data_IF_575542862405
#
_entry.id   IF_575542862405
#
_cell.length_a   1.000
_cell.length_b   1.000
_cell.length_c   1.000
_cell.angle_alpha   90.00
_cell.angle_beta   90.00
_cell.angle_gamma   90.00
#
_symmetry.space_group_name_H-M   'P 1'
#
loop_
_entity.id
_entity.type
_entity.pdbx_description
1 polymer ?
#
# COMPACT_ATOMS: atom_id res chain seq x y z
N UNK A 1 -17.02 -4.63 -25.61
CA UNK A 1 -16.46 -5.74 -25.88
C UNK A 1 -15.44 -5.10 -25.00
N UNK A 2 -14.84 -6.18 -23.92
CA UNK A 2 -13.64 -6.32 -23.00
C UNK A 2 -11.98 -6.81 -24.25
N UNK A 3 -11.10 -6.46 -23.51
CA UNK A 3 -10.36 -6.38 -24.65
C UNK A 3 -9.59 -7.73 -23.91
N UNK A 4 -9.17 -9.14 -24.81
CA UNK A 4 -8.46 -9.70 -24.48
C UNK A 4 -7.54 -9.63 -23.37
N UNK A 5 -7.41 -11.37 -22.41
CA UNK A 5 -6.58 -11.44 -21.32
C UNK A 5 -5.06 -11.99 -22.38
N UNK A 6 -4.49 -11.22 -21.81
CA UNK A 6 -3.11 -11.36 -22.22
C UNK A 6 -2.08 -12.34 -21.41
N UNK A 7 -1.02 -13.18 -21.15
CA UNK A 7 -0.46 -14.01 -20.64
C UNK A 7 1.03 -13.21 -20.90
N UNK A 8 1.43 -12.78 -19.70
CA UNK A 8 3.17 -12.41 -19.92
C UNK A 8 4.10 -13.97 -19.51
N UNK A 9 3.53 -14.38 -18.29
CA UNK A 9 4.73 -16.09 -18.37
C UNK A 9 3.69 -16.94 -17.94
N UNK A 10 3.62 -18.18 -17.30
CA UNK A 10 3.02 -19.50 -17.05
C UNK A 10 2.24 -18.80 -15.98
N UNK A 11 2.17 -17.70 -14.99
CA UNK A 11 1.78 -17.32 -13.63
C UNK A 11 1.41 -16.19 -13.59
N UNK A 12 1.27 -15.10 -15.18
CA UNK A 12 0.88 -14.01 -14.77
C UNK A 12 0.01 -13.39 -16.02
N UNK A 13 -0.93 -13.26 -15.87
CA UNK A 13 -2.21 -12.40 -16.63
C UNK A 13 -2.43 -10.74 -16.45
N UNK A 14 -2.33 -10.28 -17.58
CA UNK A 14 -2.51 -8.91 -17.62
C UNK A 14 -3.91 -8.52 -18.23
N UNK A 15 -4.87 -7.39 -17.88
CA UNK A 15 -5.75 -7.07 -18.26
C UNK A 15 -5.44 -5.71 -18.91
N UNK A 16 -6.06 -4.74 -19.82
CA UNK A 16 -5.85 -3.48 -19.69
C UNK A 16 -7.16 -3.35 -20.78
N UNK A 17 -7.99 -1.77 -20.03
CA UNK A 17 -9.29 -1.48 -21.00
C UNK A 17 -8.73 -0.29 -22.03
N UNK A 18 -7.86 -0.36 -21.76
CA UNK A 18 -7.56 0.48 -23.60
C UNK A 18 -6.68 -0.63 -24.18
N UNK A 19 -7.16 -0.29 -25.65
CA UNK A 19 -6.40 -0.91 -26.77
C UNK A 19 -5.13 -0.43 -27.32
N UNK A 20 -4.10 -1.61 -27.51
CA UNK A 20 -3.05 -1.38 -28.22
C UNK A 20 -2.84 -1.23 -29.34
N UNK A 21 -2.38 -0.17 -30.28
CA UNK A 21 -2.26 -0.53 -31.34
C UNK A 21 -1.48 -1.70 -32.46
N UNK A 22 -0.36 -2.69 -32.20
CA UNK A 22 0.66 -3.17 -32.43
C UNK A 22 1.22 -4.17 -31.79
N UNK A 23 1.00 -4.14 -30.08
CA UNK A 23 2.02 -5.24 -29.44
C UNK A 23 0.69 -5.26 -28.64
N UNK A 24 0.82 -6.22 -27.83
CA UNK A 24 -0.17 -6.40 -26.22
C UNK A 24 0.53 -5.30 -25.00
N UNK A 25 -0.33 -5.40 -24.45
CA UNK A 25 0.40 -4.80 -22.91
C UNK A 25 1.17 -5.94 -22.75
N UNK A 26 1.22 -7.29 -22.52
CA UNK A 26 2.24 -8.31 -22.46
C UNK A 26 3.48 -8.08 -22.56
N UNK A 27 3.39 -7.78 -23.76
CA UNK A 27 5.22 -7.15 -24.40
C UNK A 27 5.33 -6.12 -23.82
N UNK A 28 4.72 -5.07 -22.93
CA UNK A 28 5.40 -4.51 -22.21
C UNK A 28 5.76 -4.50 -20.63
N UNK A 29 5.76 -5.63 -20.62
CA UNK A 29 6.17 -5.97 -19.19
C UNK A 29 7.34 -6.93 -18.93
N UNK A 30 7.96 -6.24 -18.10
CA UNK A 30 9.22 -7.12 -17.44
C UNK A 30 8.47 -7.95 -16.19
N UNK A 31 8.90 -8.79 -16.11
CA UNK A 31 8.78 -9.35 -14.27
C UNK A 31 10.14 -9.74 -13.90
N UNK A 32 10.55 -9.66 -12.65
CA UNK A 32 11.27 -10.08 -11.96
C UNK A 32 11.19 -10.65 -10.53
N UNK A 33 12.15 -11.79 -9.70
CA UNK A 33 11.94 -11.93 -8.74
C UNK A 33 12.87 -11.47 -7.71
N UNK A 34 12.05 -11.28 -6.73
CA UNK A 34 12.72 -10.71 -5.40
C UNK A 34 13.53 -9.55 -5.61
N UNK A 35 13.22 -8.69 -6.42
CA UNK A 35 14.08 -7.42 -6.58
C UNK A 35 13.65 -6.43 -5.78
N UNK A 36 15.15 -5.99 -4.90
CA UNK A 36 14.86 -4.85 -3.90
C UNK A 36 14.94 -3.09 -4.46
N UNK A 37 16.12 -3.31 -5.93
CA UNK A 37 15.59 -1.72 -6.57
C UNK A 37 15.68 -2.35 -7.96
N UNK A 38 14.61 -1.13 -8.60
CA UNK A 38 14.29 -0.82 -9.58
C UNK A 38 15.34 0.02 -10.93
N UNK A 39 16.00 -0.29 -11.66
CA UNK A 39 16.80 1.10 -12.82
C UNK A 39 16.14 1.47 -13.53
N UNK A 40 16.36 2.91 -13.96
CA UNK A 40 15.49 3.23 -15.31
C UNK A 40 15.30 2.43 -16.16
N UNK A 41 16.93 1.69 -16.38
CA UNK A 41 17.15 0.48 -17.80
C UNK A 41 16.54 -0.50 -17.24
N UNK A 42 16.04 -0.87 -16.26
CA UNK A 42 14.81 -2.09 -15.78
C UNK A 42 13.48 -1.78 -16.56
N UNK A 43 13.23 -0.93 -16.54
CA UNK A 43 11.96 -0.04 -16.91
C UNK A 43 11.73 0.19 -18.48
N UNK A 44 12.43 1.20 -18.79
CA UNK A 44 12.15 1.72 -20.00
C UNK A 44 12.99 1.25 -21.17
N UNK A 45 12.36 0.00 -22.22
CA UNK A 45 12.89 -0.25 -22.85
C UNK A 45 11.90 0.20 -24.54
N UNK A 46 12.60 0.66 -25.51
CA UNK A 46 12.03 0.94 -26.87
C UNK A 46 11.37 0.48 -27.65
N UNK A 47 12.07 -1.09 -27.32
CA UNK A 47 11.88 -2.51 -28.08
C UNK A 47 10.17 -3.28 -27.36
N UNK A 48 9.85 -2.70 -25.96
CA UNK A 48 8.91 -2.86 -25.51
C UNK A 48 8.07 -2.15 -25.16
N UNK A 49 7.93 -0.82 -25.78
CA UNK A 49 6.95 0.22 -25.60
C UNK A 49 5.51 0.03 -26.83
N UNK A 50 5.01 0.58 -25.99
CA UNK A 50 3.34 0.37 -26.68
C UNK A 50 2.90 2.05 -26.84
N UNK A 51 1.83 1.88 -27.64
CA UNK A 51 0.74 3.03 -27.88
C UNK A 51 -0.65 2.10 -27.77
N UNK A 52 -1.14 3.02 -26.24
CA UNK A 52 -2.57 2.72 -26.30
C UNK A 52 -3.60 3.40 -25.90
N UNK A 53 -4.55 2.63 -26.75
CA UNK A 53 -5.93 4.20 -26.86
C UNK A 53 -7.26 3.84 -26.66
N UNK A 54 -7.75 5.03 -25.64
CA UNK A 54 -9.40 4.56 -25.06
C UNK A 54 -10.01 3.92 -26.16
N UNK A 55 -10.92 3.23 -25.49
CA UNK A 55 -12.19 2.62 -26.58
C UNK A 55 -13.06 3.31 -26.91
N UNK A 56 -13.36 3.91 -27.90
CA UNK A 56 -14.31 4.94 -28.65
C UNK A 56 -15.63 4.97 -27.86
N UNK A 57 -16.23 4.02 -27.40
CA UNK A 57 -17.38 3.52 -26.99
C UNK A 57 -17.93 3.64 -25.50
N UNK A 58 -16.74 4.04 -24.51
CA UNK A 58 -16.78 4.21 -23.19
C UNK A 58 -16.83 5.91 -22.59
N UNK A 59 -16.59 6.57 -23.33
CA UNK A 59 -16.55 8.30 -23.32
C UNK A 59 -14.76 8.12 -22.58
N UNK A 60 -14.56 9.43 -21.87
CA UNK A 60 -13.82 9.38 -21.24
C UNK A 60 -13.07 8.67 -20.07
N UNK A 61 -12.85 7.54 -19.84
CA UNK A 61 -12.68 6.81 -19.19
C UNK A 61 -11.23 6.46 -19.06
N UNK A 62 -10.44 6.73 -17.74
CA UNK A 62 -9.22 6.51 -17.32
C UNK A 62 -8.81 5.24 -18.00
N UNK A 63 -7.69 4.79 -17.99
CA UNK A 63 -6.58 3.79 -18.35
C UNK A 63 -6.56 3.49 -17.08
N UNK A 64 -7.01 1.41 -17.26
CA UNK A 64 -6.70 0.32 -16.25
C UNK A 64 -6.06 -0.12 -16.61
N UNK A 65 -5.30 -1.35 -16.15
CA UNK A 65 -4.08 -2.15 -15.83
C UNK A 65 -4.51 -3.58 -14.97
N UNK A 66 -5.09 -4.53 -14.90
CA UNK A 66 -5.59 -5.10 -14.12
C UNK A 66 -4.08 -6.20 -14.09
N UNK A 67 -3.46 -6.80 -13.11
CA UNK A 67 -2.28 -7.52 -12.95
C UNK A 67 -3.01 -8.59 -12.11
N UNK A 68 -2.82 -10.00 -12.40
CA UNK A 68 -3.25 -11.02 -11.85
C UNK A 68 -2.38 -12.24 -11.97
N UNK A 69 -1.31 -12.63 -10.76
CA UNK A 69 -0.82 -13.70 -10.40
C UNK A 69 -1.64 -14.72 -10.26
N UNK A 70 -1.57 -16.21 -10.81
CA UNK A 70 -1.44 -17.37 -10.46
C UNK A 70 -0.28 -17.95 -9.29
N UNK A 71 -0.62 -19.15 -8.57
CA UNK A 71 -0.06 -19.83 -7.82
C UNK A 71 0.36 -19.28 -6.58
N UNK A 72 1.55 -19.42 -5.86
CA UNK A 72 2.09 -19.28 -4.52
C UNK A 72 2.40 -17.32 -5.06
N UNK A 73 2.51 -16.62 -5.98
CA UNK A 73 3.59 -15.56 -6.22
C UNK A 73 1.99 -14.26 -5.93
N UNK A 74 3.40 -13.28 -5.28
CA UNK A 74 2.68 -12.40 -4.81
C UNK A 74 3.56 -10.69 -5.27
N UNK A 75 2.82 -9.81 -6.21
CA UNK A 75 3.04 -8.69 -6.34
C UNK A 75 3.79 -7.73 -5.20
N UNK A 76 4.76 -7.36 -5.07
CA UNK A 76 5.06 -6.82 -4.28
C UNK A 76 5.82 -5.20 -4.57
N UNK A 77 6.50 -5.42 -5.86
CA UNK A 77 6.48 -4.10 -6.11
C UNK A 77 6.00 -3.55 -7.95
N UNK A 78 5.53 -2.68 -8.13
CA UNK A 78 5.04 -2.02 -10.03
C UNK A 78 6.23 -0.48 -9.97
N UNK A 79 6.99 -0.74 -11.02
CA UNK A 79 7.05 0.44 -11.95
C UNK A 79 6.51 0.58 -13.07
N UNK A 80 6.54 1.89 -13.68
CA UNK A 80 5.66 2.33 -14.60
C UNK A 80 6.54 3.32 -15.01
N UNK A 81 6.69 3.33 -16.58
CA UNK A 81 7.66 4.34 -17.28
C UNK A 81 6.26 4.77 -18.77
N UNK A 82 5.71 6.02 -17.95
CA UNK A 82 4.51 6.42 -19.58
C UNK A 82 4.91 8.09 -19.42
N UNK A 83 3.02 8.14 -20.14
CA UNK A 83 2.85 9.87 -20.43
C UNK A 83 2.01 10.07 -18.84
N UNK A 84 1.18 9.14 -17.85
CA UNK A 84 0.46 9.57 -16.81
C UNK A 84 1.30 10.17 -16.21
N UNK A 85 0.68 10.79 -15.59
CA UNK A 85 1.41 11.94 -13.85
C UNK A 85 0.84 11.54 -13.18
N UNK A 86 -0.06 10.58 -12.42
CA UNK A 86 -1.36 10.11 -11.61
C UNK A 86 -1.68 8.77 -11.81
N UNK A 87 -1.02 7.90 -10.97
CA UNK A 87 -1.67 6.38 -10.74
C UNK A 87 -2.27 6.40 -9.44
N UNK A 88 -3.72 5.74 -9.84
CA UNK A 88 -4.52 5.38 -8.49
C UNK A 88 -4.03 3.69 -8.38
N UNK A 89 -3.81 3.33 -7.32
CA UNK A 89 -4.24 1.67 -6.80
C UNK A 89 -4.76 1.10 -6.33
N UNK A 90 -5.48 -0.12 -6.58
CA UNK A 90 -6.29 -0.97 -6.31
C UNK A 90 -5.94 -2.33 -5.83
N UNK A 91 -6.40 -3.01 -4.86
CA UNK A 91 -6.21 -4.45 -4.45
C UNK A 91 -7.23 -5.46 -5.12
N UNK A 92 -7.46 -6.66 -4.49
CA UNK A 92 -7.84 -7.65 -5.02
C UNK A 92 -9.27 -7.61 -5.01
N UNK A 93 -10.14 -6.29 -4.45
CA UNK A 93 -11.47 -6.59 -3.80
C UNK A 93 -11.56 -5.01 -4.18
N UNK A 94 -11.12 -4.42 -5.21
CA UNK A 94 -11.28 -3.17 -5.57
C UNK A 94 -10.79 -2.12 -4.67
N UNK A 95 -10.36 -2.05 -3.89
CA UNK A 95 -10.09 -1.25 -2.45
C UNK A 95 -8.99 -0.54 -2.56
N UNK A 96 -9.46 0.90 -2.69
CA UNK A 96 -8.43 2.06 -2.92
C UNK A 96 -6.96 1.72 -2.20
N UNK A 97 -6.20 1.63 -2.40
CA UNK A 97 -4.86 1.58 -1.15
C UNK A 97 -3.82 3.06 -1.63
N UNK A 98 -4.33 3.55 -3.03
CA UNK A 98 -3.37 4.95 -3.14
C UNK A 98 -3.02 5.43 -4.17
N UNK A 99 -3.00 7.07 -3.97
CA UNK A 99 -1.94 7.69 -5.06
C UNK A 99 -0.84 7.75 -5.40
N UNK A 100 -0.41 7.80 -6.09
CA UNK A 100 1.10 8.05 -6.83
C UNK A 100 1.16 8.85 -8.42
N UNK A 101 2.17 9.75 -7.18
CA UNK A 101 2.43 11.16 -8.29
C UNK A 101 4.17 10.68 -8.76
N UNK A 102 3.76 10.22 -10.40
CA UNK A 102 4.84 10.12 -10.80
C UNK A 102 6.08 10.96 -10.93
N UNK A 103 7.29 10.78 -11.21
CA UNK A 103 8.25 11.50 -11.40
C UNK A 103 8.40 12.01 -12.92
N UNK A 104 8.63 13.12 -13.03
CA UNK A 104 9.28 13.63 -14.48
C UNK A 104 10.93 13.16 -14.71
N UNK A 105 10.88 12.49 -15.84
CA UNK A 105 12.08 11.96 -16.25
C UNK A 105 12.77 12.98 -17.64
N UNK A 106 11.94 12.84 -18.60
CA UNK A 106 12.67 13.20 -20.07
C UNK A 106 11.19 13.37 -20.68
N UNK A 107 12.02 13.80 -22.16
CA UNK A 107 10.87 14.61 -23.04
C UNK A 107 11.43 13.33 -24.51
N UNK A 108 10.38 12.81 -25.07
CA UNK A 108 10.65 12.26 -26.11
C UNK A 108 9.56 12.87 -27.09
N UNK A 109 10.18 13.48 -28.11
CA UNK A 109 9.23 13.94 -29.58
C UNK A 109 8.42 14.59 -28.40
N UNK A 110 8.21 15.67 -27.82
CA UNK A 110 7.45 16.31 -27.43
C UNK A 110 6.20 16.11 -26.45
N UNK A 111 6.58 14.27 -26.23
CA UNK A 111 5.99 13.91 -25.15
C UNK A 111 7.01 13.55 -24.04
N UNK A 112 6.21 14.43 -22.60
CA UNK A 112 6.78 14.07 -21.37
C UNK A 112 6.32 12.80 -20.64
N UNK A 113 7.55 12.00 -20.33
CA UNK A 113 7.63 10.62 -19.69
C UNK A 113 7.75 11.02 -18.43
N UNK A 114 7.27 10.16 -17.76
CA UNK A 114 7.14 9.98 -15.96
C UNK A 114 7.71 8.50 -16.20
N UNK A 115 8.17 8.34 -14.44
CA UNK A 115 8.16 7.18 -13.78
C UNK A 115 7.66 7.39 -12.65
N UNK A 116 7.06 6.09 -11.86
CA UNK A 116 6.72 5.86 -10.87
C UNK A 116 7.04 4.57 -10.23
N UNK A 117 7.54 4.58 -9.05
CA UNK A 117 7.52 3.42 -8.18
C UNK A 117 6.44 2.94 -7.43
N UNK A 118 5.97 1.84 -7.07
CA UNK A 118 4.78 1.63 -6.49
C UNK A 118 4.95 0.48 -5.37
N UNK A 119 5.07 0.74 -4.07
CA UNK A 119 4.69 -1.14 -3.09
C UNK A 119 3.56 -1.26 -3.37
N UNK A 120 3.89 -2.90 -3.16
CA UNK A 120 2.09 -3.55 -3.00
C UNK A 120 2.17 -4.28 -2.51
N UNK A 121 1.37 -4.06 -1.40
CA UNK A 121 1.31 -4.85 0.13
C UNK A 121 1.02 -6.63 -0.09
N UNK A 122 2.02 -7.24 -0.61
CA UNK A 122 1.80 -8.61 -1.01
C UNK A 122 0.58 -9.08 -1.45
N UNK A 123 0.22 -8.83 -2.88
CA UNK A 123 -1.06 -8.92 -3.49
C UNK A 123 -0.78 -9.90 -4.61
N UNK A 124 -1.94 -10.92 -4.42
CA UNK A 124 -1.71 -11.64 -5.92
C UNK A 124 -2.91 -11.58 -6.85
N UNK A 125 -3.27 -10.22 -7.24
CA UNK A 125 -4.35 -9.51 -7.73
C UNK A 125 -4.08 -7.49 -7.47
N UNK A 126 -4.23 -6.87 -8.25
CA UNK A 126 -4.23 -5.52 -8.06
C UNK A 126 -4.67 -4.53 -9.87
N UNK A 127 -5.32 -3.30 -9.47
CA UNK A 127 -5.36 -2.70 -10.61
C UNK A 127 -5.06 -1.23 -10.75
N UNK A 128 -3.91 -0.97 -11.47
CA UNK A 128 -3.15 0.16 -11.94
C UNK A 128 -4.56 1.00 -12.63
N UNK A 129 -5.08 2.19 -12.23
CA UNK A 129 -5.58 3.23 -13.19
C UNK A 129 -4.74 4.19 -13.35
N UNK A 130 -4.78 5.20 -14.41
CA UNK A 130 -4.02 6.02 -15.04
C UNK A 130 -5.11 7.19 -15.24
N UNK A 131 -4.63 8.05 -14.00
CA UNK A 131 -5.96 8.93 -13.80
C UNK A 131 -5.57 10.23 -14.46
N UNK A 132 -4.34 10.63 -15.02
CA UNK A 132 -4.39 11.82 -15.24
C UNK A 132 -2.88 11.81 -16.51
N UNK A 133 -3.82 11.75 -17.57
CA UNK A 133 -2.60 11.97 -19.17
C UNK A 133 -2.72 13.37 -19.91
N UNK A 134 -1.73 13.79 -20.63
CA UNK A 134 -1.16 14.80 -21.33
C UNK A 134 -3.17 15.04 -22.30
N UNK A 135 -2.64 13.66 -23.21
CA UNK A 135 -4.02 13.42 -24.03
C UNK A 135 -4.83 12.24 -23.35
N UNK A 136 -5.86 12.78 -23.92
CA UNK A 136 -7.04 11.36 -23.05
C UNK A 136 -7.23 10.43 -23.77
N UNK A 137 -7.24 10.42 -25.13
CA UNK A 137 -7.45 9.36 -25.95
C UNK A 137 -6.41 7.92 -26.27
N UNK A 138 -5.90 8.77 -25.72
CA UNK A 138 -4.10 7.96 -26.64
C UNK A 138 -2.70 8.42 -25.32
N UNK A 139 -1.74 7.25 -25.28
CA UNK A 139 -0.81 7.63 -24.37
C UNK A 139 0.15 6.45 -24.62
N UNK A 140 1.11 7.13 -24.27
CA UNK A 140 2.76 6.03 -24.70
C UNK A 140 2.78 5.37 -23.50
N UNK A 141 2.87 4.36 -23.10
CA UNK A 141 3.73 3.48 -21.93
C UNK A 141 5.11 2.72 -22.62
N UNK A 142 6.19 3.22 -22.00
CA UNK A 142 7.61 2.94 -22.50
C UNK A 142 8.09 1.67 -21.70
N UNK A 143 7.44 1.19 -20.68
CA UNK A 143 7.72 -0.30 -20.19
C UNK A 143 6.76 -0.26 -18.56
N UNK A 144 6.57 -1.19 -18.25
CA UNK A 144 5.81 -1.90 -17.06
C UNK A 144 6.75 -2.61 -16.68
N UNK A 145 7.56 -2.45 -15.08
CA UNK A 145 8.61 -3.58 -14.23
C UNK A 145 7.51 -4.18 -13.00
N UNK A 146 7.35 -5.42 -13.08
CA UNK A 146 6.73 -5.88 -12.08
C UNK A 146 7.69 -6.79 -11.08
N UNK A 147 7.57 -6.47 -9.82
CA UNK A 147 8.50 -7.23 -8.86
C UNK A 147 7.73 -8.54 -8.06
N UNK A 148 8.11 -9.32 -8.37
CA UNK A 148 6.86 -10.85 -7.57
C UNK A 148 8.02 -11.41 -6.76
N UNK A 149 7.67 -11.81 -5.50
CA UNK A 149 7.98 -13.20 -4.48
C UNK A 149 7.06 -13.96 -4.34
N UNK A 150 7.75 -15.13 -4.38
CA UNK A 150 7.02 -16.46 -4.25
C UNK A 150 6.18 -16.55 -2.71
N UNK A 151 5.25 -16.37 -1.99
CA UNK A 151 4.99 -17.09 -0.97
C UNK A 151 5.18 -17.99 -0.53
N UNK A 152 6.23 -18.75 -0.50
CA UNK A 152 6.76 -19.68 0.70
C UNK A 152 6.13 -19.95 1.20
N UNK A 153 5.35 -21.61 1.42
CA UNK A 153 4.41 -21.66 2.29
C UNK A 153 5.14 -22.06 3.37
N UNK A 154 5.28 -21.48 4.26
CA UNK A 154 6.28 -21.10 5.41
C UNK A 154 5.62 -22.63 6.15
N UNK A 155 7.03 -23.59 5.90
CA UNK A 155 6.72 -24.90 6.65
C UNK A 155 5.86 -24.11 8.32
N UNK A 156 4.76 -24.75 8.75
CA UNK A 156 3.88 -24.61 9.46
C UNK A 156 3.52 -23.36 9.24
N UNK A 157 1.89 -22.58 9.64
CA UNK A 157 1.33 -21.77 10.03
C UNK A 157 2.04 -21.52 11.31
N UNK A 158 1.81 -20.14 11.83
CA UNK A 158 2.34 -19.79 13.67
C UNK A 158 1.11 -20.20 14.28
N UNK A 159 0.84 -21.51 14.20
CA UNK A 159 -0.10 -22.11 15.01
C UNK A 159 0.47 -22.86 16.19
N UNK A 160 0.09 -22.72 17.33
CA UNK A 160 0.68 -23.20 18.48
C UNK A 160 1.05 -24.74 18.65
N UNK A 161 2.65 -25.05 18.11
CA UNK A 161 2.53 -26.66 18.96
C UNK A 161 2.36 -26.99 20.12
N UNK A 162 0.96 -27.72 20.05
CA UNK A 162 0.36 -28.29 20.92
C UNK A 162 1.12 -29.57 21.81
N UNK A 163 2.15 -29.62 20.43
CA UNK A 163 2.85 -31.10 21.06
C UNK A 163 4.09 -31.13 22.27
N UNK A 164 4.68 -29.74 22.30
CA UNK A 164 5.71 -29.17 22.79
C UNK A 164 5.25 -28.55 23.83
N UNK A 165 4.05 -27.88 23.89
CA UNK A 165 2.75 -27.78 25.17
C UNK A 165 2.91 -28.30 26.02
N UNK A 166 2.12 -29.81 25.06
CA UNK A 166 1.77 -31.24 26.38
C UNK A 166 3.07 -31.58 26.63
N UNK A 167 4.35 -31.72 26.23
CA UNK A 167 5.73 -32.61 26.36
C UNK A 167 6.14 -31.42 27.60
N UNK A 168 6.09 -29.61 27.83
CA UNK A 168 6.40 -29.38 28.80
C UNK A 168 5.66 -29.50 29.55
N UNK A 169 4.24 -29.66 30.05
CA UNK A 169 3.18 -29.37 30.82
C UNK A 169 3.66 -30.87 31.80
N UNK A 170 3.99 -31.92 30.68
CA UNK A 170 4.48 -33.38 31.40
C UNK A 170 5.55 -33.33 32.21
N UNK A 171 7.13 -32.38 31.69
CA UNK A 171 8.05 -32.51 32.14
C UNK A 171 8.04 -31.53 33.58
N UNK A 172 6.69 -30.28 33.69
CA UNK A 172 7.25 -29.66 34.71
C UNK A 172 6.12 -30.40 36.11
N UNK A 173 5.93 -31.15 36.13
CA UNK A 173 5.28 -32.55 37.06
C UNK A 173 4.26 -31.46 37.35
N UNK A 174 3.73 -30.74 37.58
CA UNK A 174 2.58 -30.09 38.38
C UNK A 174 1.28 -30.25 37.76
N UNK A 175 0.42 -30.67 38.71
CA UNK A 175 -0.86 -30.10 38.13
C UNK A 175 -2.18 -29.32 37.54
N UNK A 176 -2.05 -29.55 36.70
CA UNK A 176 -2.85 -28.46 35.78
C UNK A 176 -4.05 -28.10 36.58
N UNK A 177 -4.18 -26.69 36.60
CA UNK A 177 -5.57 -26.03 37.25
C UNK A 177 -6.72 -26.38 35.99
N UNK A 178 -7.66 -26.41 36.78
CA UNK A 178 -8.86 -26.44 36.08
C UNK A 178 -8.80 -25.29 35.04
N UNK A 179 -8.55 -24.33 35.48
CA UNK A 179 -8.64 -22.86 34.47
C UNK A 179 -7.49 -23.02 33.12
N UNK A 180 -6.23 -24.01 33.73
CA UNK A 180 -5.10 -24.38 32.95
C UNK A 180 -5.69 -25.48 31.78
N UNK A 181 -6.38 -26.25 32.45
CA UNK A 181 -7.14 -26.99 31.43
C UNK A 181 -8.11 -26.60 30.46
N UNK A 182 -9.36 -25.63 31.02
CA UNK A 182 -10.19 -25.34 29.68
C UNK A 182 -9.54 -24.25 29.26
N UNK A 183 -8.14 -24.09 29.27
CA UNK A 183 -7.58 -22.79 28.28
C UNK A 183 -6.84 -24.22 27.14
N UNK A 184 -5.95 -24.84 27.55
CA UNK A 184 -5.77 -26.14 26.64
C UNK A 184 -6.65 -26.48 25.55
N UNK A 185 -7.62 -26.86 26.20
CA UNK A 185 -8.69 -27.26 25.23
C UNK A 185 -9.79 -26.25 24.42
N UNK A 186 -9.49 -25.08 25.03
CA UNK A 186 -9.97 -24.09 23.93
C UNK A 186 -8.79 -23.95 22.59
N UNK A 187 -7.97 -23.68 22.82
CA UNK A 187 -6.04 -23.55 22.25
C UNK A 187 -6.37 -24.95 20.84
N UNK A 188 -6.90 -26.27 21.46
CA UNK A 188 -6.91 -27.16 20.34
C UNK A 188 -8.26 -27.49 19.51
N UNK A 189 -9.29 -26.50 20.34
CA UNK A 189 -10.49 -26.40 19.28
C UNK A 189 -10.43 -25.19 18.23
N UNK A 190 -9.71 -23.90 18.77
CA UNK A 190 -8.89 -22.92 17.68
C UNK A 190 -8.07 -23.64 16.78
N UNK A 191 -7.05 -24.49 17.28
CA UNK A 191 -6.08 -25.19 16.02
C UNK A 191 -6.90 -26.05 15.18
N UNK A 192 -8.01 -26.52 15.76
CA UNK A 192 -8.62 -27.43 14.45
C UNK A 192 -9.78 -27.42 14.14
N UNK A 193 -10.41 -26.25 14.58
CA UNK A 193 -11.28 -25.46 13.87
C UNK A 193 -10.94 -24.28 12.87
N UNK A 194 -9.96 -24.25 12.70
CA UNK A 194 -9.22 -22.94 11.85
C UNK A 194 -9.52 -23.50 10.35
N UNK A 195 -10.97 -23.00 10.04
CA UNK A 195 -10.56 -23.95 8.13
C UNK A 195 -9.62 -23.06 7.42
N UNK A 196 -8.93 -23.82 6.39
CA UNK A 196 -8.13 -22.84 5.03
C UNK A 196 -8.58 -21.94 4.41
N UNK A 197 -9.32 -20.76 5.65
CA UNK A 197 -9.71 -19.06 5.52
C UNK A 197 -8.38 -18.15 5.11
N UNK A 198 -8.01 -18.36 3.66
CA UNK A 198 -7.36 -17.31 3.06
C UNK A 198 -8.51 -16.58 3.02
N UNK A 199 -8.00 -15.06 3.49
CA UNK A 199 -8.67 -13.77 3.53
C UNK A 199 -9.23 -13.59 5.02
N UNK A 200 -8.55 -12.28 5.52
CA UNK A 200 -9.30 -11.32 6.97
C UNK A 200 -10.31 -11.99 7.33
N UNK A 201 -10.13 -12.02 8.67
CA UNK A 201 -10.38 -11.13 9.56
C UNK A 201 -10.17 -11.90 11.18
N UNK A 202 -9.12 -11.24 11.86
CA UNK A 202 -8.73 -11.56 12.85
C UNK A 202 -9.99 -11.43 13.52
N UNK A 203 -10.12 -12.48 14.80
CA UNK A 203 -11.23 -12.52 15.79
C UNK A 203 -11.45 -11.15 16.16
N UNK A 204 -12.57 -10.80 16.55
CA UNK A 204 -12.83 -9.85 17.76
C UNK A 204 -11.99 -9.73 18.88
N UNK A 205 -11.20 -9.25 19.20
CA UNK A 205 -10.04 -9.45 20.54
C UNK A 205 -11.39 -9.51 22.39
N UNK A 206 -12.58 -8.53 21.40
CA UNK A 206 -13.79 -8.79 22.60
C UNK A 206 -14.36 -10.06 22.82
N UNK A 207 -14.42 -10.73 21.67
CA UNK A 207 -15.12 -11.84 21.47
C UNK A 207 -13.72 -12.86 22.34
N UNK A 208 -12.63 -13.06 21.90
CA UNK A 208 -11.17 -13.29 22.58
C UNK A 208 -11.11 -12.94 24.12
N UNK A 209 -12.04 -12.07 24.44
CA UNK A 209 -11.66 -11.74 25.99
C UNK A 209 -13.30 -12.32 26.65
N UNK A 210 -14.21 -12.07 25.64
CA UNK A 210 -15.35 -12.74 26.53
C UNK A 210 -15.83 -14.12 26.57
N UNK A 211 -14.81 -14.98 25.78
CA UNK A 211 -14.76 -16.27 26.06
C UNK A 211 -14.15 -16.80 26.54
N UNK A 212 -12.58 -16.08 27.26
CA UNK A 212 -11.82 -16.28 28.01
C UNK A 212 -12.28 -16.47 29.91
N UNK A 213 -13.20 -15.10 30.18
CA UNK A 213 -13.70 -14.59 31.27
C UNK A 213 -14.82 -15.70 31.31
N UNK A 214 -14.97 -17.05 30.32
CA UNK A 214 -15.77 -18.15 31.55
C UNK A 214 -17.15 -18.10 30.81
N UNK A 215 -17.67 -17.33 30.93
CA UNK A 215 -19.20 -17.34 30.54
C UNK A 215 -19.38 -18.30 28.94
N UNK A 216 -18.78 -18.34 28.17
CA UNK A 216 -19.31 -18.86 27.22
C UNK A 216 -19.37 -20.41 27.15
N UNK A 217 -18.39 -20.74 27.94
CA UNK A 217 -18.37 -22.77 27.62
C UNK A 217 -19.67 -23.25 28.70
N UNK A 218 -20.00 -22.63 29.40
CA UNK A 218 -20.93 -23.13 30.35
C UNK A 218 -22.48 -23.52 29.68
N UNK A 219 -22.64 -22.33 28.56
CA UNK A 219 -23.70 -22.53 27.11
C UNK A 219 -23.34 -24.05 26.08
N UNK A 220 -22.59 -24.02 25.60
CA UNK A 220 -21.80 -25.18 24.99
C UNK A 220 -21.86 -26.22 25.21
N UNK A 221 -21.41 -26.73 26.85
CA UNK A 221 -21.60 -27.91 27.81
C UNK A 221 -22.88 -28.59 28.12
N UNK A 222 -23.90 -27.28 28.24
CA UNK A 222 -25.52 -27.62 28.62
C UNK A 222 -26.10 -28.53 27.61
N UNK A 223 -26.09 -28.57 25.90
CA UNK A 223 -26.40 -29.15 24.95
C UNK A 223 -26.51 -30.37 24.81
N UNK A 224 -26.00 -31.58 25.93
CA UNK A 224 -25.44 -32.69 25.64
C UNK A 224 -26.84 -33.29 25.43
N UNK A 225 -27.90 -33.39 26.39
CA UNK A 225 -29.14 -34.33 26.74
C UNK A 225 -30.48 -33.82 26.48
N UNK A 226 -30.80 -32.93 24.97
CA UNK A 226 -32.19 -32.89 24.60
C UNK A 226 -32.93 -32.64 23.23
N UNK A 227 -32.73 -33.32 22.78
CA UNK A 227 -33.95 -33.38 21.25
C UNK A 227 -35.22 -32.82 21.43
N UNK A 228 -35.22 -31.76 20.95
CA UNK A 228 -35.90 -30.95 20.11
C UNK A 228 -35.42 -29.59 19.55
N UNK A 229 -35.87 -29.10 18.12
CA UNK A 229 -34.98 -28.84 17.29
C UNK A 229 -35.83 -26.76 17.87
N UNK A 230 -34.86 -25.81 17.74
CA UNK A 230 -34.90 -24.46 17.31
C UNK A 230 -33.80 -23.79 16.99
N UNK A 231 -33.05 -23.60 16.52
CA UNK A 231 -31.72 -22.99 16.58
C UNK A 231 -31.67 -21.43 17.58
N UNK A 232 -30.32 -21.82 17.90
CA UNK A 232 -30.15 -20.30 18.41
C UNK A 232 -29.30 -19.53 18.18
N UNK A 233 -29.52 -18.00 17.56
CA UNK A 233 -29.03 -16.92 17.53
C UNK A 233 -30.01 -15.83 17.57
N UNK A 234 -30.07 -15.10 18.51
CA UNK A 234 -30.69 -13.78 19.00
C UNK A 234 -29.43 -12.98 19.04
N UNK A 235 -29.19 -12.35 17.72
CA UNK A 235 -28.22 -11.36 17.66
C UNK A 235 -29.02 -9.48 17.90
N UNK A 236 -29.87 -9.73 18.55
CA UNK A 236 -30.85 -8.14 18.70
C UNK A 236 -30.65 -7.45 19.49
N UNK A 237 -29.88 -7.40 20.36
CA UNK A 237 -29.89 -6.34 21.91
C UNK A 237 -29.12 -5.28 21.46
N UNK A 238 -28.71 -5.04 20.81
CA UNK A 238 -27.13 -4.77 20.47
C UNK A 238 -27.59 -2.89 19.71
N UNK A 239 -28.33 -2.81 19.92
CA UNK A 239 -28.87 -1.31 18.89
C UNK A 239 -30.29 -0.97 19.17
N UNK A 240 -30.05 0.17 20.86
CA UNK A 240 -31.31 0.90 21.34
C UNK A 240 -30.39 1.48 22.54
N UNK A 241 -30.37 2.80 21.92
CA UNK A 241 -30.27 3.66 22.97
C UNK A 241 -30.17 5.25 22.18
N UNK A 242 -31.23 5.80 21.98
CA UNK A 242 -32.00 6.75 21.59
C UNK A 242 -32.14 7.48 22.83
N UNK A 243 -32.04 8.97 23.01
CA UNK A 243 -32.41 9.87 23.61
C UNK A 243 -32.34 10.88 23.18
N UNK A 244 -33.66 11.43 22.90
CA UNK A 244 -33.68 13.17 22.64
C UNK A 244 -33.83 13.98 24.12
N UNK A 245 -33.79 15.53 23.68
CA UNK A 245 -34.32 16.21 24.53
C UNK A 245 -33.83 16.63 25.68
N UNK A 246 -33.42 17.65 26.37
CA UNK A 246 -34.17 19.33 26.23
C UNK A 246 -32.87 20.33 26.19
N UNK A 247 -33.48 21.62 25.55
CA UNK A 247 -32.62 22.60 25.68
C UNK A 247 -33.01 23.34 27.19
N UNK A 248 -32.03 24.70 27.23
CA UNK A 248 -32.13 25.96 27.80
C UNK A 248 -31.95 26.20 29.69
N UNK A 249 -30.65 26.31 30.41
CA UNK A 249 -31.01 27.94 30.54
C UNK A 249 -29.65 28.20 31.62
N UNK A 250 -29.47 29.65 31.71
CA UNK A 250 -29.13 30.17 32.34
C UNK A 250 -28.02 30.08 33.92
N UNK A 251 -26.57 30.28 33.55
CA UNK A 251 -25.68 31.50 35.08
C UNK A 251 -26.09 30.98 36.07
N UNK A 252 -24.30 30.76 36.68
CA UNK A 252 -23.82 31.47 37.37
C UNK A 252 -22.33 30.82 37.96
N UNK A 253 -21.73 31.97 37.81
CA UNK A 253 -20.08 31.77 38.56
C UNK A 253 -20.03 31.30 40.17
N UNK A 254 -18.86 31.26 40.57
CA UNK A 254 -18.29 31.47 41.69
C UNK A 254 -17.81 30.64 42.50
N UNK A 255 -16.44 29.87 42.63
CA UNK A 255 -15.61 29.31 43.96
C UNK A 255 -15.80 28.07 44.79
N UNK A 256 -14.72 27.10 45.15
CA UNK A 256 -13.70 27.33 45.92
C UNK A 256 -13.08 26.31 45.67
N UNK A 257 -11.80 26.32 46.17
CA UNK A 257 -10.45 25.58 46.50
C UNK A 257 -10.69 24.23 46.45
N UNK A 258 -9.59 23.62 46.42
CA UNK A 258 -8.49 22.35 47.02
C UNK A 258 -7.41 22.11 46.46
N UNK A 259 -6.25 22.66 46.21
CA UNK A 259 -4.94 22.48 46.84
C UNK A 259 -4.95 21.10 47.58
N UNK A 260 -4.40 20.26 46.10
CA UNK A 260 -3.23 19.15 46.46
C UNK A 260 -1.98 19.45 45.80
N UNK A 261 -1.20 18.65 46.43
CA UNK A 261 0.03 18.67 46.14
C UNK A 261 0.59 17.81 44.84
N UNK A 262 1.55 18.18 44.28
CA UNK A 262 2.47 17.70 43.10
C UNK A 262 3.26 17.89 42.64
N UNK A 263 4.31 18.62 43.23
CA UNK A 263 5.67 18.88 42.65
C UNK A 263 6.65 18.25 42.44
N UNK A 264 6.32 17.25 41.18
CA UNK A 264 6.94 16.72 40.39
C UNK A 264 7.57 17.61 38.83
N UNK A 265 8.64 18.09 38.66
CA UNK A 265 9.48 18.43 37.58
C UNK A 265 9.04 19.12 36.23
N UNK A 266 8.70 20.29 36.44
CA UNK A 266 7.93 21.37 35.55
C UNK A 266 9.32 21.90 34.98
N UNK A 267 10.70 21.12 35.00
CA UNK A 267 11.85 20.92 34.62
C UNK A 267 12.50 20.04 33.47
N UNK A 268 11.80 18.95 33.73
CA UNK A 268 12.29 17.98 32.43
C UNK A 268 11.16 18.33 30.91
N UNK A 269 9.92 18.96 31.93
CA UNK A 269 9.32 19.17 30.33
C UNK A 269 9.86 20.05 29.41
N UNK A 270 10.46 21.01 30.00
CA UNK A 270 11.12 22.47 29.67
C UNK A 270 12.56 21.84 28.57
N UNK A 271 13.21 20.56 28.97
CA UNK A 271 14.47 20.31 28.47
C UNK A 271 14.03 19.43 27.32
N UNK A 272 12.49 18.73 27.56
CA UNK A 272 12.07 17.84 26.48
C UNK A 272 11.65 18.54 25.10
N UNK A 273 11.40 19.56 25.36
CA UNK A 273 10.56 20.63 24.66
C UNK A 273 12.11 21.27 23.71
N UNK A 274 13.14 21.90 24.07
CA UNK A 274 13.90 22.51 23.65
C UNK A 274 14.94 21.16 23.08
N UNK A 275 15.03 20.27 23.16
CA UNK A 275 15.75 19.46 22.41
C UNK A 275 14.94 18.60 21.39
N UNK A 276 13.65 19.13 21.23
CA UNK A 276 12.70 18.93 19.94
C UNK A 276 12.79 19.91 19.25
N UNK A 277 12.88 21.03 19.86
CA UNK A 277 12.96 22.48 19.22
C UNK A 277 14.43 22.49 18.38
N UNK A 278 15.19 21.67 18.63
CA UNK A 278 16.75 21.94 18.64
C UNK A 278 16.87 20.72 17.33
N UNK A 279 15.95 19.37 17.41
CA UNK A 279 15.92 18.73 16.07
C UNK A 279 15.43 19.47 14.81
N UNK A 280 14.08 19.66 15.46
CA UNK A 280 13.49 20.27 14.01
C UNK A 280 13.91 21.33 13.32
N UNK A 281 14.72 22.46 13.90
CA UNK A 281 15.49 23.86 13.17
C UNK A 281 16.73 22.60 12.22
N UNK A 282 17.35 22.15 13.01
CA UNK A 282 18.29 21.16 12.39
C UNK A 282 17.97 20.47 11.31
N UNK A 283 17.12 19.91 11.29
CA UNK A 283 16.09 19.11 10.31
C UNK A 283 15.76 20.52 8.92
N UNK A 284 14.97 21.28 9.50
CA UNK A 284 14.62 22.42 8.52
C UNK A 284 16.04 22.84 8.05
N UNK A 285 16.94 23.25 8.35
CA UNK A 285 18.30 23.55 8.37
C UNK A 285 19.11 22.86 7.27
N UNK A 286 18.97 21.29 7.23
CA UNK A 286 19.59 20.25 6.19
C UNK A 286 18.43 20.34 5.20
N UNK A 287 17.12 20.10 5.51
CA UNK A 287 16.67 20.98 3.89
C UNK A 287 16.53 21.92 3.21
N UNK A 288 16.66 23.33 3.98
CA UNK A 288 16.96 24.32 3.19
C UNK A 288 18.20 24.13 2.26
N UNK A 289 19.44 23.91 2.96
CA UNK A 289 20.84 23.46 2.51
C UNK A 289 20.63 22.71 1.08
N UNK A 290 19.66 21.41 1.36
CA UNK A 290 19.53 20.36 0.20
C UNK A 290 18.86 21.34 -0.88
N UNK A 291 17.70 22.37 -0.94
CA UNK A 291 17.28 22.76 -1.75
C UNK A 291 18.11 23.61 -2.41
N UNK A 292 18.75 24.41 -1.91
CA UNK A 292 19.71 25.73 -2.36
C UNK A 292 20.61 24.88 -3.18
N UNK A 293 21.45 23.76 -2.46
CA UNK A 293 22.14 22.76 -3.47
C UNK A 293 21.72 22.71 -4.72
N UNK A 294 20.13 21.90 -4.59
CA UNK A 294 19.53 21.55 -6.14
C UNK A 294 19.44 22.67 -6.81
N UNK A 295 19.08 23.83 -6.29
CA UNK A 295 18.51 24.76 -7.17
C UNK A 295 19.70 25.46 -7.94
N UNK A 296 20.86 25.73 -6.75
CA UNK A 296 22.39 26.00 -7.84
C UNK A 296 22.59 25.41 -8.65
N UNK A 297 22.50 23.57 -8.44
CA UNK A 297 22.92 22.61 -9.69
C UNK A 297 21.85 22.85 -10.91
N UNK A 298 20.43 23.41 -10.49
CA UNK A 298 19.95 22.94 -11.96
C UNK A 298 20.07 24.82 -12.31
N UNK A 299 20.75 26.22 -11.71
CA UNK A 299 20.93 27.44 -12.24
C UNK A 299 22.21 26.83 -13.23
N UNK A 300 23.06 26.23 -12.67
CA UNK A 300 24.28 25.96 -12.92
C UNK A 300 24.22 24.98 -14.71
N UNK A 301 23.43 24.30 -14.81
CA UNK A 301 23.15 23.22 -15.35
C UNK A 301 22.74 24.09 -17.04
N UNK A 302 21.70 24.86 -16.36
CA UNK A 302 20.55 25.89 -17.78
C UNK A 302 21.68 26.96 -18.19
N UNK A 303 22.80 27.57 -17.39
CA UNK A 303 23.77 28.57 -17.83
C UNK A 303 24.89 27.84 -19.21
N UNK A 304 24.99 26.75 -18.62
CA UNK A 304 25.66 25.87 -19.50
C UNK A 304 25.01 25.56 -20.59
N UNK A 305 23.88 25.25 -20.46
CA UNK A 305 23.10 25.24 -21.61
C UNK A 305 22.90 26.35 -22.74
N UNK A 306 22.52 27.47 -22.04
CA UNK A 306 22.44 28.90 -22.76
C UNK A 306 23.94 29.47 -23.08
N UNK A 307 25.51 29.34 -22.62
CA UNK A 307 26.80 29.19 -23.01
C UNK A 307 26.94 28.04 -24.47
N UNK A 308 26.58 27.15 -24.31
CA UNK A 308 26.92 26.19 -26.00
C UNK A 308 25.53 26.85 -26.33
N UNK A 309 25.02 26.97 -26.79
CA UNK A 309 23.87 28.21 -27.75
C UNK A 309 24.26 29.05 -27.92
N UNK A 310 24.65 29.72 -27.63
CA UNK A 310 26.02 31.21 -27.68
C UNK A 310 27.12 31.02 -28.09
N UNK A 311 27.62 30.07 -28.12
CA UNK A 311 28.98 30.02 -28.47
C UNK A 311 28.73 28.93 -30.24
N UNK A 312 27.70 28.47 -29.99
CA UNK A 312 27.21 27.73 -31.58
C UNK A 312 26.69 29.27 -32.35
N UNK A 313 26.41 30.16 -31.75
CA UNK A 313 25.88 31.08 -32.86
C UNK A 313 26.96 32.30 -33.39
N UNK A 314 28.09 32.16 -32.30
CA UNK A 314 29.39 32.64 -32.80
C UNK A 314 29.96 32.44 -33.59
N UNK A 315 30.04 30.68 -33.30
CA UNK A 315 30.88 29.88 -34.60
C UNK A 315 30.05 30.29 -35.70
N UNK A 316 28.73 30.49 -35.77
CA UNK A 316 27.95 30.36 -37.29
C UNK A 316 28.26 31.72 -37.58
N UNK A 317 28.53 32.95 -36.67
CA UNK A 317 28.79 34.47 -37.64
C UNK A 317 29.81 34.43 -37.58
N UNK A 318 30.78 33.80 -37.55
CA UNK A 318 32.57 33.60 -37.89
C UNK A 318 32.28 33.48 -39.00
N UNK A 319 32.07 31.55 -39.00
CA UNK A 319 32.13 31.50 -40.95
C UNK A 319 31.03 31.99 -41.69
N UNK A 320 30.16 33.00 -41.24
CA UNK A 320 29.47 33.74 -42.45
C UNK A 320 30.46 34.70 -42.98
N UNK A 321 31.44 35.19 -41.41
CA UNK A 321 32.56 36.35 -42.63
C UNK A 321 33.62 35.78 -43.08
N UNK A 322 33.87 34.76 -43.04
CA UNK A 322 35.01 34.53 -43.71
C UNK A 322 34.32 33.71 -45.24
N UNK A 323 34.15 34.82 -46.08
CA UNK A 323 33.37 34.64 -47.46
C UNK A 323 34.82 35.27 -48.50
N UNK A 324 35.44 34.82 -48.88
CA UNK A 324 36.56 35.66 -49.52
C UNK A 324 35.78 36.38 -50.36
N UNK A 325 36.49 37.74 -50.35
CA UNK A 325 36.27 39.03 -51.84
C UNK A 325 37.27 37.99 -53.02
#
# INVERSE_FOLDING_TARGET
>A
MTAPDCRVSDYMQVFCSWKSASKSIADCIKIQRNSSKVSLDDVVDFERCIQLFANDSSGFAPCTINFKLENNWMITKIAIASEAKIFELYGSGEEYIGTHHAEYIDTIEDMEVFLTEMDVALANECTLKLAKTKNRNCMWVYGIYISVAELNPSPTKPGLDLNKVEERLKTSSQPLTDKAFKCKEFLKMYNSNLPSISHTKVPDPILILKMLEGEFLSSLLSQSDSSNGTSPFPLSSLLSKDSHHTASSERRNSHSSAQESGLCSENEFAMAQTELKYYLDKKMMMLENKLTAMINCKLKSVEEKYSSKVDKILDLLEKMNCVPE
#
